data_IF_371080587390
#
_entry.id   IF_371080587390
#
_cell.length_a   1.000
_cell.length_b   1.000
_cell.length_c   1.000
_cell.angle_alpha   90.00
_cell.angle_beta   90.00
_cell.angle_gamma   90.00
#
_symmetry.space_group_name_H-M   'P 1'
#
loop_
_entity.id
_entity.type
_entity.pdbx_description
1 polymer ?
#
# COMPACT_ATOMS: atom_id res chain seq x y z
N UNK A 1 -40.68 23.07 52.23
CA UNK A 1 -40.65 23.91 51.24
C UNK A 1 -39.53 25.08 51.30
N UNK A 2 -38.42 25.43 51.02
CA UNK A 2 -37.77 26.94 50.58
C UNK A 2 -37.94 27.08 49.23
N UNK A 3 -38.51 28.65 49.10
CA UNK A 3 -38.94 29.16 48.28
C UNK A 3 -37.44 30.14 48.06
N UNK A 4 -36.65 29.78 47.29
CA UNK A 4 -35.40 30.51 46.89
C UNK A 4 -35.81 32.19 46.02
N UNK A 5 -35.99 32.94 46.55
CA UNK A 5 -35.77 34.17 45.83
C UNK A 5 -35.03 34.19 44.52
N UNK A 6 -35.34 34.15 43.36
CA UNK A 6 -34.75 34.50 42.25
C UNK A 6 -34.22 35.90 42.13
N UNK A 7 -32.96 36.37 42.43
CA UNK A 7 -32.59 37.68 41.99
C UNK A 7 -32.83 38.15 40.28
N UNK A 8 -33.31 38.99 39.91
CA UNK A 8 -33.55 39.42 39.01
C UNK A 8 -31.91 39.51 38.00
N UNK A 9 -32.34 38.90 36.72
CA UNK A 9 -31.02 38.67 36.13
C UNK A 9 -30.91 40.24 35.00
N UNK A 10 -29.67 40.71 35.23
CA UNK A 10 -29.23 41.95 34.36
C UNK A 10 -29.11 41.62 33.39
N UNK A 11 -29.17 41.38 32.06
CA UNK A 11 -28.69 41.94 31.30
C UNK A 11 -27.60 42.71 30.52
N UNK A 12 -26.52 42.54 30.82
CA UNK A 12 -25.25 43.41 31.15
C UNK A 12 -24.78 42.74 29.09
N UNK A 13 -25.22 43.56 28.81
CA UNK A 13 -24.30 43.73 26.42
C UNK A 13 -22.63 43.85 27.41
N UNK A 14 -22.09 42.83 27.25
CA UNK A 14 -20.99 42.25 27.03
C UNK A 14 -20.26 42.78 25.30
N UNK A 15 -19.50 43.58 25.13
CA UNK A 15 -19.33 43.77 24.27
C UNK A 15 -17.80 43.27 23.36
N UNK A 16 -18.14 41.80 22.63
CA UNK A 16 -16.63 40.82 22.80
C UNK A 16 -16.42 40.62 21.22
N UNK A 17 -14.60 41.26 21.13
CA UNK A 17 -14.04 41.06 19.75
C UNK A 17 -14.57 39.48 19.25
N UNK A 18 -14.89 39.47 17.59
CA UNK A 18 -14.81 38.04 17.09
C UNK A 18 -14.32 37.01 17.11
N UNK A 19 -13.37 37.44 17.81
CA UNK A 19 -12.09 36.43 17.87
C UNK A 19 -12.62 35.80 19.60
N UNK A 20 -12.34 36.50 20.42
CA UNK A 20 -13.09 36.79 21.75
C UNK A 20 -14.64 35.63 21.33
N UNK A 21 -15.52 35.59 20.91
CA UNK A 21 -16.95 34.88 20.34
C UNK A 21 -16.44 33.80 19.84
N UNK A 22 -15.12 33.17 18.80
CA UNK A 22 -15.05 32.22 18.07
C UNK A 22 -14.45 31.32 19.36
N UNK A 23 -13.41 31.67 19.99
CA UNK A 23 -12.77 31.23 21.21
C UNK A 23 -13.94 30.25 21.67
N UNK A 24 -14.65 31.40 22.33
CA UNK A 24 -15.85 30.75 23.68
C UNK A 24 -16.94 29.51 22.44
N UNK A 25 -17.04 30.16 21.26
CA UNK A 25 -17.94 29.00 20.87
C UNK A 25 -17.67 27.57 20.30
N UNK A 26 -16.65 28.09 19.63
CA UNK A 26 -15.93 26.88 19.05
C UNK A 26 -14.70 25.98 20.48
N UNK A 27 -14.68 27.03 21.17
CA UNK A 27 -13.62 26.79 22.39
C UNK A 27 -12.75 26.66 21.80
N UNK A 28 -11.52 26.61 22.47
CA UNK A 28 -10.23 26.43 22.34
C UNK A 28 -9.61 25.15 21.88
N UNK A 29 -9.51 25.09 20.87
CA UNK A 29 -9.52 23.62 19.69
C UNK A 29 -8.81 22.71 20.46
N UNK A 30 -10.07 21.76 21.41
CA UNK A 30 -9.46 20.87 21.75
C UNK A 30 -9.54 19.69 20.43
N UNK A 31 -8.21 19.92 19.92
CA UNK A 31 -8.04 18.83 19.11
C UNK A 31 -8.32 17.11 19.26
N UNK A 32 -9.30 16.70 18.63
CA UNK A 32 -9.70 15.53 19.01
C UNK A 32 -8.48 14.76 18.99
N UNK A 33 -8.07 14.37 20.28
CA UNK A 33 -7.49 13.40 20.53
C UNK A 33 -7.86 11.85 20.65
N UNK A 34 -7.29 11.49 19.61
CA UNK A 34 -7.71 9.80 19.16
C UNK A 34 -7.75 9.45 19.78
N UNK A 35 -7.07 9.27 21.16
CA UNK A 35 -7.31 8.46 22.54
C UNK A 35 -8.29 9.18 23.62
N UNK A 36 -8.86 10.29 23.53
CA UNK A 36 -10.15 11.00 24.71
C UNK A 36 -11.07 11.15 23.65
N UNK A 37 -11.72 10.69 22.97
CA UNK A 37 -13.21 10.34 22.41
C UNK A 37 -14.42 9.94 23.35
N UNK A 38 -15.31 10.87 23.71
CA UNK A 38 -16.07 10.35 24.40
C UNK A 38 -17.28 9.53 23.31
N UNK A 39 -16.99 8.08 23.49
CA UNK A 39 -17.41 6.76 22.54
C UNK A 39 -16.91 5.77 23.37
N UNK A 40 -17.38 4.75 22.70
CA UNK A 40 -16.86 3.43 22.82
C UNK A 40 -15.36 3.50 21.91
N UNK A 41 -14.68 2.75 22.31
CA UNK A 41 -13.16 2.83 21.77
C UNK A 41 -13.49 1.91 20.51
N UNK A 42 -13.06 2.36 19.35
CA UNK A 42 -13.43 1.47 18.24
C UNK A 42 -12.97 0.14 18.28
N UNK A 43 -13.34 -1.21 18.30
CA UNK A 43 -13.01 -2.41 18.63
C UNK A 43 -11.98 -2.18 17.43
N UNK A 44 -11.09 -2.35 17.79
CA UNK A 44 -9.48 -2.77 16.73
C UNK A 44 -9.91 -3.79 16.19
N UNK A 45 -10.94 -4.03 14.80
CA UNK A 45 -10.54 -5.41 14.20
C UNK A 45 -9.41 -5.13 13.77
N UNK A 46 -8.72 -5.97 14.09
CA UNK A 46 -7.36 -6.53 14.18
C UNK A 46 -7.87 -6.92 12.81
N UNK A 47 -7.22 -7.22 11.68
CA UNK A 47 -7.41 -7.46 10.24
C UNK A 47 -7.45 -8.64 10.43
N UNK A 48 -8.36 -9.28 10.80
CA UNK A 48 -8.75 -10.70 10.08
C UNK A 48 -8.88 -11.21 8.94
N UNK A 49 -8.82 -9.99 7.87
CA UNK A 49 -8.85 -10.12 6.61
C UNK A 49 -7.74 -10.43 6.05
N UNK A 50 -6.42 -10.48 6.87
CA UNK A 50 -5.16 -10.73 6.16
C UNK A 50 -4.77 -12.07 6.53
N UNK A 51 -5.50 -13.28 6.83
CA UNK A 51 -5.03 -14.41 7.15
C UNK A 51 -5.22 -15.06 5.86
N UNK A 52 -6.23 -15.00 5.59
CA UNK A 52 -6.91 -15.68 4.44
C UNK A 52 -6.18 -15.22 2.93
N UNK A 53 -6.15 -13.71 2.74
CA UNK A 53 -5.18 -13.02 1.63
C UNK A 53 -3.93 -13.40 1.33
N UNK A 54 -3.28 -13.85 2.85
CA UNK A 54 -2.01 -14.30 2.21
C UNK A 54 -1.51 -15.68 2.26
N UNK A 55 -2.10 -16.56 2.13
CA UNK A 55 -1.67 -17.94 2.21
C UNK A 55 -2.19 -17.95 0.07
N UNK A 56 -3.61 -17.47 -0.37
CA UNK A 56 -3.75 -17.21 -1.76
C UNK A 56 -2.69 -16.33 -2.63
N UNK A 57 -2.23 -15.19 -1.49
CA UNK A 57 -0.69 -14.78 -2.30
C UNK A 57 0.12 -15.32 -2.42
N UNK A 58 0.78 -16.25 -1.38
CA UNK A 58 1.46 -17.10 -0.91
C UNK A 58 1.87 -18.23 -2.22
N UNK A 59 0.60 -18.94 -2.52
CA UNK A 59 -0.15 -19.69 -3.66
C UNK A 59 0.43 -18.98 -4.98
N UNK A 60 -0.33 -18.07 -5.27
CA UNK A 60 0.15 -17.37 -6.47
C UNK A 60 1.82 -16.87 -6.66
N UNK A 61 2.49 -16.31 -5.46
CA UNK A 61 3.65 -16.12 -5.49
C UNK A 61 4.45 -16.92 -6.08
N UNK A 62 4.47 -18.50 -5.26
CA UNK A 62 5.04 -19.74 -5.48
C UNK A 62 4.89 -20.05 -7.43
N UNK A 63 3.39 -19.53 -7.64
CA UNK A 63 3.49 -20.16 -8.99
C UNK A 63 4.27 -19.47 -9.86
N UNK A 64 4.11 -18.35 -10.08
CA UNK A 64 5.09 -17.29 -9.98
C UNK A 64 6.40 -17.50 -10.72
N UNK A 65 6.77 -18.13 -9.45
CA UNK A 65 8.23 -18.10 -9.67
C UNK A 65 8.95 -19.54 -10.51
N UNK A 66 7.88 -20.30 -9.92
CA UNK A 66 7.95 -21.61 -10.82
C UNK A 66 8.05 -21.51 -12.48
N UNK A 67 6.83 -20.59 -12.84
CA UNK A 67 6.70 -19.81 -13.90
C UNK A 67 8.20 -19.28 -14.55
N UNK A 68 8.42 -18.54 -14.09
CA UNK A 68 9.68 -17.77 -13.58
C UNK A 68 11.20 -18.65 -14.25
N UNK A 69 11.00 -19.43 -13.34
CA UNK A 69 12.42 -20.43 -13.63
C UNK A 69 12.53 -21.36 -14.52
N UNK A 70 11.14 -22.26 -15.03
CA UNK A 70 10.97 -22.97 -16.44
C UNK A 70 11.51 -21.74 -17.28
N UNK A 71 10.58 -20.37 -17.24
CA UNK A 71 10.72 -20.03 -18.86
C UNK A 71 12.24 -19.42 -18.57
N UNK A 72 12.79 -19.13 -17.87
CA UNK A 72 14.67 -18.72 -17.67
C UNK A 72 15.39 -19.90 -18.11
N UNK A 73 14.99 -20.79 -17.58
CA UNK A 73 15.20 -22.51 -18.12
C UNK A 73 15.40 -22.34 -19.89
N UNK A 74 14.51 -22.54 -20.19
CA UNK A 74 13.74 -22.44 -21.59
C UNK A 74 14.50 -21.71 -22.82
N UNK A 75 14.64 -19.90 -22.07
CA UNK A 75 15.65 -19.13 -22.51
C UNK A 75 17.51 -19.55 -22.95
N UNK A 76 17.57 -20.15 -21.45
CA UNK A 76 19.04 -20.58 -21.50
C UNK A 76 19.47 -21.40 -22.31
N UNK A 77 18.84 -22.53 -23.03
CA UNK A 77 18.92 -23.30 -23.60
C UNK A 77 18.21 -23.50 -24.99
N UNK A 78 17.29 -22.08 -25.55
CA UNK A 78 17.45 -21.66 -26.83
C UNK A 78 18.64 -20.64 -26.95
N UNK A 79 19.40 -20.23 -26.24
CA UNK A 79 20.53 -19.52 -26.16
C UNK A 79 21.61 -20.30 -26.99
N UNK A 80 21.53 -21.46 -25.48
CA UNK A 80 22.58 -22.54 -26.03
C UNK A 80 22.54 -22.93 -27.49
N UNK A 81 21.54 -22.95 -28.41
CA UNK A 81 21.30 -24.12 -29.40
C UNK A 81 21.56 -22.78 -30.16
N UNK A 82 20.84 -21.80 -30.56
CA UNK A 82 20.99 -20.35 -31.17
C UNK A 82 22.87 -20.10 -31.54
N UNK A 83 23.96 -20.55 -30.51
CA UNK A 83 24.91 -19.99 -30.25
C UNK A 83 25.69 -21.27 -31.35
N UNK A 84 25.57 -22.36 -30.80
CA UNK A 84 26.12 -23.89 -31.70
C UNK A 84 25.65 -23.21 -33.08
N UNK A 85 24.48 -22.96 -33.83
CA UNK A 85 23.97 -22.92 -35.37
C UNK A 85 24.69 -21.70 -35.72
N UNK A 86 24.91 -20.84 -34.94
CA UNK A 86 25.80 -19.69 -35.57
C UNK A 86 27.23 -20.16 -35.75
N UNK A 87 27.52 -20.71 -34.71
CA UNK A 87 28.88 -21.51 -35.24
C UNK A 87 29.04 -22.12 -36.37
N UNK A 88 27.87 -23.12 -36.51
CA UNK A 88 27.95 -24.30 -37.63
C UNK A 88 27.61 -23.49 -38.93
N UNK A 89 27.06 -22.48 -39.14
CA UNK A 89 26.57 -21.33 -39.95
C UNK A 89 28.22 -21.07 -40.51
N UNK A 90 28.95 -20.66 -39.83
CA UNK A 90 30.19 -19.92 -39.70
C UNK A 90 31.51 -20.92 -40.50
N UNK A 91 31.11 -22.18 -39.40
CA UNK A 91 32.01 -23.06 -40.26
C UNK A 91 32.01 -23.73 -41.40
N UNK A 92 30.42 -23.69 -42.09
CA UNK A 92 30.04 -24.07 -43.63
C UNK A 92 30.85 -22.96 -43.89
N UNK A 93 30.67 -22.01 -43.90
CA UNK A 93 31.23 -20.74 -45.14
C UNK A 93 32.35 -20.91 -45.14
N UNK A 94 33.27 -21.17 -43.78
CA UNK A 94 34.84 -21.38 -43.90
C UNK A 94 34.82 -22.45 -44.90
N UNK A 95 34.16 -23.49 -44.66
CA UNK A 95 34.58 -24.78 -45.89
C UNK A 95 34.26 -24.47 -47.14
N UNK A 96 33.24 -23.94 -47.28
CA UNK A 96 32.81 -23.34 -48.43
C UNK A 96 33.46 -22.47 -49.44
N UNK A 97 34.53 -21.75 -48.49
CA UNK A 97 35.81 -20.65 -48.99
C UNK A 97 37.07 -21.45 -49.49
N UNK A 98 37.35 -22.13 -48.43
CA UNK A 98 38.48 -23.22 -48.02
C UNK A 98 38.43 -24.28 -49.84
N UNK A 99 37.19 -24.38 -50.22
CA UNK A 99 37.23 -25.25 -51.69
C UNK A 99 37.19 -26.72 -51.15
N UNK A 100 37.36 -26.72 -49.70
CA UNK A 100 36.91 -28.83 -48.81
C UNK A 100 35.55 -28.94 -48.81
N UNK A 101 34.94 -29.60 -49.69
CA UNK A 101 33.79 -30.44 -49.54
C UNK A 101 33.93 -32.16 -48.78
N UNK A 102 33.48 -32.12 -47.57
CA UNK A 102 33.43 -33.41 -47.29
C UNK A 102 32.56 -34.64 -48.09
#
# INVERSE_FOLDING_TARGET
MMKKKQQPFKEERIEKSTNEIVLEVLGHGSGYSKSLGYGPKPTSRRNNANSFMTEQLQKQLHETKQKLHISESQVGELKTKYKILINVEKLMAFMATQGVTL
#
